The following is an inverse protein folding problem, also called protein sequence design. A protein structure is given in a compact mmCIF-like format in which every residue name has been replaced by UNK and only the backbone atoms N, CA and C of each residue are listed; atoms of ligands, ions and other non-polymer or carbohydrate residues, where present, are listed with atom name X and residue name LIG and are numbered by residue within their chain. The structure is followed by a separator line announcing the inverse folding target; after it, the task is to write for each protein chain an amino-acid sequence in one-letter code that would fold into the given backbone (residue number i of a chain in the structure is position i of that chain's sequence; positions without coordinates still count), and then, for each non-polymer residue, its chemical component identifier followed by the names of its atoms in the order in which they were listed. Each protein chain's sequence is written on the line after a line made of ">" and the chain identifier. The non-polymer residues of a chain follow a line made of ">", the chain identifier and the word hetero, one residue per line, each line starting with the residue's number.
data_IF_184446976578
#
_entry.id   IF_184446976578
#
_cell.length_a   1.000
_cell.length_b   1.000
_cell.length_c   1.000
_cell.angle_alpha   90.00
_cell.angle_beta   90.00
_cell.angle_gamma   90.00
#
_symmetry.space_group_name_H-M   'P 1'
#
loop_
_entity.id
_entity.type
_entity.pdbx_description
1 polymer ?
#
# COMPACT_ATOMS: atom_id res chain seq x y z
N UNK A 1 29.55 6.64 -62.09
CA UNK A 1 27.99 6.48 -61.18
C UNK A 1 28.83 7.25 -60.12
N UNK A 2 28.57 7.88 -59.05
CA UNK A 2 29.60 8.61 -58.18
C UNK A 2 28.33 8.55 -56.91
N UNK A 3 27.83 7.55 -55.99
CA UNK A 3 27.10 8.01 -55.23
C UNK A 3 27.96 8.27 -53.52
N UNK A 4 27.61 9.34 -53.57
CA UNK A 4 27.52 10.36 -51.84
C UNK A 4 27.58 9.58 -51.27
N UNK A 5 29.25 9.32 -50.33
CA UNK A 5 29.71 8.97 -49.22
C UNK A 5 30.55 10.38 -48.79
N UNK A 6 29.88 10.57 -47.48
CA UNK A 6 30.34 11.66 -46.74
C UNK A 6 29.83 12.73 -47.01
N UNK A 7 28.90 13.20 -46.14
CA UNK A 7 29.12 13.55 -44.76
C UNK A 7 27.37 13.32 -43.83
N UNK A 8 26.94 12.54 -43.15
CA UNK A 8 25.91 12.63 -42.61
C UNK A 8 26.18 13.92 -41.51
N UNK A 9 25.49 14.89 -41.65
CA UNK A 9 25.01 16.11 -40.92
C UNK A 9 25.43 15.61 -39.25
N UNK A 10 26.39 16.54 -38.25
CA UNK A 10 26.02 16.24 -37.13
C UNK A 10 24.67 16.56 -36.46
N UNK A 11 23.55 16.94 -37.46
CA UNK A 11 22.55 17.38 -36.68
C UNK A 11 21.74 16.23 -36.84
N UNK A 12 21.92 15.29 -37.80
CA UNK A 12 21.45 14.26 -38.33
C UNK A 12 22.18 13.14 -36.98
N UNK A 13 23.51 13.20 -37.02
CA UNK A 13 23.86 12.16 -35.86
C UNK A 13 23.32 12.03 -34.54
N UNK A 14 23.03 13.34 -33.90
CA UNK A 14 22.55 13.48 -33.24
C UNK A 14 21.09 13.36 -32.80
N UNK A 15 20.34 13.81 -33.91
CA UNK A 15 18.76 13.09 -34.61
C UNK A 15 18.77 11.71 -34.04
N UNK A 16 19.74 10.59 -34.47
CA UNK A 16 19.91 9.25 -33.87
C UNK A 16 19.92 9.12 -33.30
N UNK A 17 20.80 9.46 -32.04
CA UNK A 17 21.31 9.31 -30.66
C UNK A 17 20.02 9.81 -30.09
N UNK A 18 19.46 10.98 -30.52
CA UNK A 18 17.93 11.34 -29.23
C UNK A 18 16.81 9.78 -29.80
N UNK A 19 17.03 9.76 -30.90
CA UNK A 19 16.01 8.67 -31.13
C UNK A 19 16.54 7.38 -30.60
N UNK A 20 17.40 6.78 -30.28
CA UNK A 20 17.89 5.58 -30.40
C UNK A 20 17.65 5.78 -28.35
N UNK A 21 17.81 6.88 -27.80
CA UNK A 21 17.64 7.13 -26.77
C UNK A 21 16.34 6.93 -26.28
N UNK A 22 15.12 7.86 -26.87
CA UNK A 22 13.76 7.93 -26.79
C UNK A 22 13.41 6.55 -26.95
N UNK A 23 14.22 5.59 -27.59
CA UNK A 23 13.70 3.75 -27.80
C UNK A 23 14.10 3.58 -26.64
N UNK A 24 14.82 3.01 -25.90
CA UNK A 24 15.43 2.82 -24.82
C UNK A 24 14.43 3.14 -23.67
N UNK A 25 13.95 4.32 -23.38
CA UNK A 25 13.47 4.48 -22.29
C UNK A 25 11.80 3.96 -22.31
N UNK A 26 11.47 3.59 -23.87
CA UNK A 26 10.46 3.13 -23.92
C UNK A 26 10.21 2.27 -23.75
N UNK A 27 11.09 1.55 -24.26
CA UNK A 27 11.67 0.59 -23.68
C UNK A 27 11.60 -0.24 -22.16
N UNK A 28 12.51 0.43 -21.35
CA UNK A 28 12.18 0.38 -20.13
C UNK A 28 10.77 0.35 -19.45
N UNK A 29 10.20 1.58 -19.75
CA UNK A 29 8.64 1.88 -19.67
C UNK A 29 8.20 0.67 -20.01
N UNK A 30 7.86 0.37 -21.13
CA UNK A 30 6.94 -1.36 -22.07
C UNK A 30 7.62 -2.68 -21.05
N UNK A 31 8.92 -2.45 -20.51
CA UNK A 31 9.07 -3.75 -19.74
C UNK A 31 8.60 -3.45 -17.99
N UNK A 32 8.77 -2.17 -17.76
CA UNK A 32 8.09 -2.32 -15.87
C UNK A 32 6.58 -2.40 -16.22
N UNK A 33 6.02 -1.78 -16.87
CA UNK A 33 4.67 -2.52 -17.52
C UNK A 33 4.58 -3.56 -17.64
N UNK A 34 4.89 -3.77 -18.75
CA UNK A 34 5.18 -5.67 -18.49
C UNK A 34 5.20 -6.67 -17.51
N UNK A 35 5.75 -5.66 -16.66
CA UNK A 35 6.59 -6.74 -14.73
C UNK A 35 5.40 -6.45 -13.89
N UNK A 36 4.65 -5.04 -13.69
CA UNK A 36 3.66 -4.22 -13.24
C UNK A 36 2.49 -5.10 -13.39
N UNK A 37 2.07 -5.72 -14.55
CA UNK A 37 0.91 -5.96 -14.82
C UNK A 37 0.88 -7.97 -15.04
N UNK A 38 2.67 -8.51 -14.93
CA UNK A 38 2.67 -9.89 -14.55
C UNK A 38 2.01 -9.74 -12.93
N UNK A 39 3.03 -8.89 -12.03
CA UNK A 39 3.12 -8.79 -10.63
C UNK A 39 1.71 -8.64 -10.16
N UNK A 40 0.52 -8.18 -10.82
CA UNK A 40 -0.45 -7.82 -10.49
C UNK A 40 -1.64 -9.23 -10.92
N UNK A 41 -1.41 -9.92 -12.25
CA UNK A 41 -1.77 -11.06 -12.32
C UNK A 41 -1.52 -12.10 -11.46
N UNK A 42 -0.59 -12.41 -10.73
CA UNK A 42 -0.32 -13.21 -10.13
C UNK A 42 -0.92 -13.10 -8.62
N UNK A 43 -0.56 -11.56 -8.16
CA UNK A 43 -1.76 -11.30 -6.94
C UNK A 43 -3.05 -11.81 -7.36
N UNK A 44 -3.53 -11.28 -8.55
CA UNK A 44 -4.91 -11.36 -8.48
C UNK A 44 -5.42 -12.95 -8.56
N UNK A 45 -4.42 -13.74 -9.27
CA UNK A 45 -4.57 -15.19 -9.10
C UNK A 45 -4.31 -15.74 -7.57
N UNK A 46 -3.33 -15.25 -7.00
CA UNK A 46 -3.15 -15.81 -5.66
C UNK A 46 -4.19 -15.27 -4.71
N UNK A 47 -4.66 -14.19 -4.98
CA UNK A 47 -6.07 -13.29 -4.01
C UNK A 47 -6.97 -14.13 -4.22
N UNK A 48 -7.59 -14.58 -5.23
CA UNK A 48 -8.86 -15.35 -6.15
C UNK A 48 -8.41 -16.85 -5.73
N UNK A 49 -7.49 -18.27 -5.61
CA UNK A 49 -6.95 -19.19 -4.67
C UNK A 49 -7.14 -18.95 -3.46
N UNK A 50 -6.67 -17.63 -2.53
CA UNK A 50 -7.04 -17.59 -1.13
C UNK A 50 -8.30 -16.95 -0.83
N UNK A 51 -9.20 -16.65 -1.49
CA UNK A 51 -10.81 -16.27 -1.62
C UNK A 51 -11.49 -17.88 -1.57
N UNK A 52 -11.19 -18.67 -2.70
CA UNK A 52 -11.81 -19.75 -2.97
C UNK A 52 -11.61 -20.62 -2.16
N UNK A 53 -10.45 -20.57 -1.33
CA UNK A 53 -10.08 -21.83 -0.13
C UNK A 53 -10.60 -21.25 0.84
N UNK A 54 -10.68 -20.24 1.40
CA UNK A 54 -11.60 -19.69 2.51
C UNK A 54 -13.14 -19.52 2.40
N UNK A 55 -13.30 -19.92 0.95
CA UNK A 55 -15.08 -19.90 1.09
C UNK A 55 -15.21 -21.61 1.14
N UNK A 56 -14.52 -22.21 0.65
CA UNK A 56 -14.54 -23.51 0.64
C UNK A 56 -14.55 -24.31 1.92
N UNK A 57 -13.41 -23.68 2.36
CA UNK A 57 -13.49 -24.11 4.37
C UNK A 57 -14.39 -23.68 4.81
N UNK A 58 -15.24 -22.65 4.14
CA UNK A 58 -16.22 -22.11 5.25
C UNK A 58 -17.45 -22.81 5.51
N UNK A 59 -17.49 -23.22 3.74
CA UNK A 59 -18.24 -24.54 3.21
C UNK A 59 -18.99 -25.38 4.36
N UNK A 60 -17.02 -26.00 4.26
CA UNK A 60 -16.74 -27.29 4.80
C UNK A 60 -17.05 -27.52 6.21
N UNK A 61 -16.51 -26.25 6.99
CA UNK A 61 -16.80 -26.07 8.35
C UNK A 61 -18.32 -25.88 8.99
N UNK A 62 -19.15 -25.21 7.81
CA UNK A 62 -20.67 -25.23 8.11
C UNK A 62 -21.18 -26.25 8.63
N UNK A 63 -20.75 -27.68 6.96
CA UNK A 63 -21.25 -28.73 7.07
C UNK A 63 -20.53 -29.92 8.27
N UNK A 64 -19.75 -29.66 8.88
CA UNK A 64 -19.28 -30.70 9.68
C UNK A 64 -19.92 -29.75 11.04
N UNK A 65 -20.14 -28.60 11.50
CA UNK A 65 -20.97 -27.98 12.38
C UNK A 65 -22.70 -28.79 12.68
N UNK A 66 -23.42 -28.93 11.02
CA UNK A 66 -24.21 -29.32 10.81
C UNK A 66 -24.18 -31.12 11.50
N UNK A 67 -23.27 -31.73 10.89
CA UNK A 67 -22.80 -33.24 11.05
C UNK A 67 -22.42 -33.41 12.56
N UNK A 68 -22.17 -32.72 12.99
CA UNK A 68 -21.67 -33.01 15.19
C UNK A 68 -22.96 -32.32 15.29
N UNK A 69 -23.78 -31.28 14.75
CA UNK A 69 -25.31 -31.06 15.76
C UNK A 69 -26.15 -32.10 15.83
N UNK A 70 -26.49 -33.12 14.25
CA UNK A 70 -26.40 -34.42 14.34
C UNK A 70 -26.04 -35.17 14.72
N UNK A 71 -24.97 -35.30 15.05
CA UNK A 71 -24.29 -36.54 15.73
C UNK A 71 -24.47 -36.47 17.08
N UNK A 72 -24.85 -35.45 17.86
CA UNK A 72 -24.75 -35.02 19.21
C UNK A 72 -26.73 -35.32 19.38
N UNK A 73 -27.39 -34.76 18.23
CA UNK A 73 -28.96 -35.06 18.37
C UNK A 73 -29.08 -37.02 18.62
N UNK A 74 -28.34 -37.44 17.64
CA UNK A 74 -28.43 -38.85 17.55
C UNK A 74 -28.30 -39.63 19.28
N UNK A 75 -27.44 -39.43 20.01
CA UNK A 75 -27.04 -39.67 21.36
C UNK A 75 -28.18 -39.12 22.19
N UNK A 76 -29.10 -37.97 22.02
CA UNK A 76 -29.93 -37.49 22.44
C UNK A 76 -31.32 -37.95 22.54
N UNK A 77 -31.51 -39.19 21.49
CA UNK A 77 -32.87 -40.09 21.49
C UNK A 77 -33.21 -39.31 20.21
N UNK A 78 -32.33 -38.09 18.96
CA UNK A 78 -33.46 -38.12 17.86
C UNK A 78 -33.16 -36.37 18.26
N UNK A 79 -33.09 -35.62 19.27
CA UNK A 79 -33.42 -34.40 19.74
C UNK A 79 -32.68 -33.49 18.99
N UNK A 80 -32.94 -33.19 17.95
CA UNK A 80 -31.75 -32.35 16.92
C UNK A 80 -31.99 -30.73 17.07
N UNK A 81 -33.21 -30.23 17.78
CA UNK A 81 -33.40 -29.18 18.62
C UNK A 81 -32.01 -29.03 19.80
N UNK A 82 -31.72 -29.53 20.24
CA UNK A 82 -30.72 -29.60 21.89
C UNK A 82 -29.81 -29.93 20.79
N UNK A 83 -28.64 -30.79 19.73
CA UNK A 83 -27.73 -30.94 19.23
C UNK A 83 -27.57 -29.73 19.02
N UNK A 84 -28.29 -28.42 18.14
CA UNK A 84 -27.69 -27.35 17.47
C UNK A 84 -27.63 -26.86 18.29
N UNK A 85 -28.25 -26.45 19.82
CA UNK A 85 -27.77 -25.81 21.02
C UNK A 85 -26.80 -25.84 21.50
N UNK A 86 -26.57 -27.56 21.87
CA UNK A 86 -25.00 -27.55 22.29
C UNK A 86 -24.13 -27.11 21.59
N UNK A 87 -24.09 -27.25 20.30
CA UNK A 87 -23.05 -26.55 19.40
C UNK A 87 -23.16 -25.37 19.18
N UNK A 88 -23.93 -24.85 19.00
CA UNK A 88 -23.89 -22.88 19.32
C UNK A 88 -23.53 -22.76 20.48
N UNK A 89 -23.87 -22.78 22.33
CA UNK A 89 -23.31 -22.84 23.31
C UNK A 89 -22.16 -22.93 23.28
N UNK A 90 -21.48 -24.27 22.70
CA UNK A 90 -19.78 -24.40 22.62
C UNK A 90 -19.08 -23.48 21.72
N UNK A 91 -19.62 -22.62 20.33
CA UNK A 91 -19.03 -21.93 19.58
C UNK A 91 -18.88 -20.69 20.29
N UNK A 92 -20.15 -20.08 21.02
CA UNK A 92 -20.27 -19.38 21.70
C UNK A 92 -19.16 -18.60 23.05
N UNK A 93 -19.28 -20.18 23.75
CA UNK A 93 -17.83 -20.13 24.38
C UNK A 93 -16.62 -19.82 24.02
N UNK A 94 -16.47 -20.50 22.67
CA UNK A 94 -14.74 -20.43 21.66
C UNK A 94 -14.93 -18.51 21.20
N UNK A 95 -15.91 -18.25 20.59
CA UNK A 95 -16.03 -17.01 20.53
C UNK A 95 -15.79 -15.70 21.42
N UNK A 96 -16.27 -16.39 22.84
CA UNK A 96 -16.10 -15.30 23.97
C UNK A 96 -14.58 -15.42 24.31
N UNK A 97 -13.88 -16.63 23.93
CA UNK A 97 -12.70 -16.49 24.36
C UNK A 97 -11.60 -16.15 23.61
N UNK A 98 -11.84 -16.16 21.91
CA UNK A 98 -10.93 -15.40 21.15
C UNK A 98 -11.55 -14.55 21.12
N UNK A 99 -12.64 -13.32 21.05
CA UNK A 99 -12.56 -11.98 21.69
C UNK A 99 -12.20 -11.06 22.80
N UNK A 100 -12.39 -11.78 23.59
CA UNK A 100 -11.14 -11.30 24.79
C UNK A 100 -9.75 -11.49 24.58
N UNK A 101 -9.08 -12.42 23.98
CA UNK A 101 -7.65 -12.57 23.99
C UNK A 101 -7.57 -11.62 22.34
N UNK A 102 -8.30 -11.21 21.61
CA UNK A 102 -8.21 -10.29 20.52
C UNK A 102 -8.36 -8.97 21.13
N UNK A 103 -9.00 -8.21 22.48
CA UNK A 103 -9.54 -7.10 22.65
C UNK A 103 -7.93 -7.16 23.38
N UNK A 104 -7.34 -8.08 23.91
CA UNK A 104 -6.38 -7.91 24.82
C UNK A 104 -5.15 -7.57 23.98
N UNK A 105 -4.74 -8.02 22.46
CA UNK A 105 -4.16 -7.87 21.86
C UNK A 105 -4.24 -6.51 21.32
N UNK A 106 -5.31 -6.16 21.14
CA UNK A 106 -5.58 -4.99 20.68
C UNK A 106 -4.80 -3.62 21.67
N UNK A 107 -5.87 -3.99 22.50
CA UNK A 107 -5.48 -2.88 23.70
C UNK A 107 -3.41 -2.57 23.44
N UNK A 108 -2.91 -3.75 23.36
CA UNK A 108 -1.94 -3.78 23.91
C UNK A 108 -0.93 -2.96 22.54
N UNK A 109 -1.49 -3.18 20.96
CA UNK A 109 -0.92 -2.51 20.15
C UNK A 109 -1.50 -1.09 20.13
N UNK A 110 -0.58 -0.37 20.94
CA UNK A 110 -0.91 1.52 21.11
C UNK A 110 -0.81 2.08 19.17
N UNK A 111 -1.48 2.58 19.21
CA UNK A 111 -2.05 2.92 17.62
C UNK A 111 -1.01 3.66 17.10
N UNK A 112 -0.51 3.60 16.12
CA UNK A 112 -0.08 4.85 15.41
C UNK A 112 0.60 6.14 15.43
N UNK A 113 0.91 6.12 17.06
CA UNK A 113 1.19 7.14 17.97
C UNK A 113 2.35 7.91 17.34
N UNK A 114 3.63 6.42 17.12
CA UNK A 114 4.70 6.99 16.92
C UNK A 114 4.75 8.11 15.14
N UNK A 115 4.12 7.13 14.64
CA UNK A 115 3.77 7.61 13.12
C UNK A 115 3.33 9.33 12.85
N UNK A 116 1.92 8.88 13.97
CA UNK A 116 1.31 10.39 14.19
C UNK A 116 2.34 11.94 14.20
N UNK A 117 3.08 11.32 15.67
CA UNK A 117 3.94 12.22 16.41
C UNK A 117 5.25 12.06 15.35
N UNK A 118 5.99 11.63 14.83
CA UNK A 118 6.64 11.66 13.25
C UNK A 118 5.93 12.63 12.27
N UNK A 119 5.03 12.89 11.77
CA UNK A 119 3.77 13.55 10.88
C UNK A 119 3.94 14.71 11.36
N UNK A 120 3.53 15.08 12.41
CA UNK A 120 3.65 16.64 13.20
C UNK A 120 5.23 17.45 13.34
N UNK A 121 5.86 16.34 13.97
CA UNK A 121 7.66 17.01 13.71
C UNK A 121 7.82 17.35 12.58
N UNK A 122 7.61 16.51 11.35
CA UNK A 122 8.04 16.86 10.24
C UNK A 122 7.32 17.38 9.40
N UNK A 123 6.24 18.10 9.90
CA UNK A 123 5.05 18.96 9.42
C UNK A 123 5.22 20.39 10.03
N UNK A 124 6.17 20.13 11.13
CA UNK A 124 6.35 21.41 12.45
C UNK A 124 7.59 22.02 11.60
N UNK A 125 8.91 20.88 11.61
CA UNK A 125 10.04 21.36 10.29
C UNK A 125 9.61 21.93 8.83
N UNK A 126 8.40 21.30 8.29
CA UNK A 126 8.39 21.95 6.84
C UNK A 126 7.93 23.28 7.05
N UNK A 127 7.20 23.55 8.08
CA UNK A 127 6.30 24.98 8.46
C UNK A 127 7.17 25.94 8.87
N UNK A 128 8.34 25.23 9.72
CA UNK A 128 9.27 27.01 10.01
C UNK A 128 10.42 26.75 9.10
N UNK A 129 10.73 26.10 7.86
CA UNK A 129 11.45 26.41 6.83
C UNK A 129 11.22 27.41 6.31
N UNK A 130 10.08 28.05 5.97
CA UNK A 130 10.12 29.28 4.66
C UNK A 130 10.75 30.75 5.68
N UNK A 131 10.25 30.36 7.14
CA UNK A 131 11.02 31.60 7.55
C UNK A 131 12.52 31.83 7.96
N UNK A 132 13.07 30.48 8.48
CA UNK A 132 14.78 30.32 8.60
C UNK A 132 15.03 30.31 6.86
N UNK A 133 14.56 30.28 5.82
CA UNK A 133 14.99 30.39 4.71
C UNK A 133 15.44 31.89 4.12
N UNK A 134 14.08 32.54 4.41
CA UNK A 134 13.43 33.90 4.49
C UNK A 134 14.98 35.05 5.30
N UNK A 135 14.63 34.08 6.64
CA UNK A 135 15.91 34.68 7.54
C UNK A 135 17.35 34.83 6.75
N UNK A 136 17.88 33.65 6.63
CA UNK A 136 19.27 33.07 6.01
C UNK A 136 19.88 33.86 4.30
N UNK A 137 18.29 34.00 3.70
CA UNK A 137 18.26 35.00 2.43
C UNK A 137 18.85 36.68 2.76
N UNK A 138 18.08 36.94 3.43
CA UNK A 138 18.20 38.44 3.74
C UNK A 138 19.40 38.70 4.89
N UNK A 139 19.66 37.84 5.68
CA UNK A 139 21.24 37.86 6.30
C UNK A 139 22.35 37.75 5.09
N UNK A 140 22.25 36.82 4.12
CA UNK A 140 22.76 36.46 2.82
C UNK A 140 22.70 38.16 1.60
N UNK A 141 21.71 38.48 1.88
CA UNK A 141 20.99 40.00 0.95
C UNK A 141 21.00 40.67 1.60
N UNK A 142 22.17 41.51 3.29
CA UNK A 142 21.58 42.73 3.45
C UNK A 142 20.81 43.78 2.61
N UNK A 143 19.76 44.21 1.83
CA UNK A 143 19.26 45.06 1.33
C UNK A 143 20.13 46.22 1.77
N UNK A 144 20.68 47.15 0.86
CA UNK A 144 21.68 48.40 1.06
C UNK A 144 20.50 49.32 1.21
N UNK A 145 19.46 49.79 1.95
CA UNK A 145 18.90 50.75 2.35
C UNK A 145 19.81 52.11 2.69
N UNK A 146 20.59 52.56 1.60
CA UNK A 146 20.83 53.53 1.73
C UNK A 146 20.31 54.16 0.24
N UNK A 147 19.15 54.94 0.08
CA UNK A 147 18.75 56.01 -1.14
C UNK A 147 19.74 57.19 -0.46
N UNK A 148 20.13 58.16 -1.33
CA UNK A 148 21.30 58.86 -1.60
C UNK A 148 20.18 60.04 -1.63
N UNK A 149 20.48 61.42 -1.06
CA UNK A 149 19.44 62.69 -0.99
C UNK A 149 17.85 62.54 -1.13
N UNK A 150 17.33 64.22 -0.37
CA UNK A 150 17.77 65.00 -0.42
C UNK A 150 17.38 65.79 1.01
N UNK A 151 17.83 66.42 1.65
CA UNK A 151 17.56 67.33 2.91
C UNK A 151 17.76 68.89 1.56
N UNK A 152 17.10 69.37 1.39
CA UNK A 152 17.19 70.66 1.14
C UNK A 152 17.07 71.40 2.66
#
# INVERSE_FOLDING_TARGET
>A
MSNSNGDRSIGQLFASIMEDISSLIRGEIALAKAEVRKSAQMAARGAGLIGGAIFLATLCFIFLLVALSYAIASALNGRVWAGFLIVALLLLIITAIMGYFAKRHFDQVKGPERAQAQSEATLNTLRAMPDKFIDAFERAMPENKESPGSRS
#
